data_IF_291102785583
#
_entry.id   IF_291102785583
#
_cell.length_a   1.000
_cell.length_b   1.000
_cell.length_c   1.000
_cell.angle_alpha   90.00
_cell.angle_beta   90.00
_cell.angle_gamma   90.00
#
_symmetry.space_group_name_H-M   'P 1'
#
loop_
_entity.id
_entity.type
_entity.pdbx_description
1 polymer ?
#
# COMPACT_ATOMS: atom_id res chain seq x y z
N UNK A 1 -12.77 -22.88 -13.17
CA UNK A 1 -13.52 -21.94 -12.84
C UNK A 1 -13.87 -21.16 -13.77
N UNK A 2 -15.19 -20.91 -14.02
CA UNK A 2 -15.33 -20.21 -14.78
C UNK A 2 -15.45 -18.17 -14.29
N UNK A 3 -16.50 -18.65 -12.98
CA UNK A 3 -16.69 -17.38 -12.46
C UNK A 3 -15.95 -17.10 -11.10
N UNK A 4 -15.81 -16.06 -10.42
CA UNK A 4 -15.10 -15.65 -8.90
C UNK A 4 -15.51 -15.04 -8.11
N UNK A 5 -15.65 -14.62 -7.05
CA UNK A 5 -15.50 -13.46 -6.43
C UNK A 5 -13.94 -13.32 -6.12
N UNK A 6 -13.64 -11.88 -6.86
CA UNK A 6 -11.88 -11.82 -5.56
C UNK A 6 -12.04 -11.05 -4.86
N UNK A 7 -11.11 -11.55 -3.78
CA UNK A 7 -10.61 -11.08 -2.34
C UNK A 7 -9.49 -10.33 -2.11
N UNK A 8 -8.93 -9.10 -2.29
CA UNK A 8 -7.60 -8.43 -2.09
C UNK A 8 -7.39 -7.63 -0.96
N UNK A 9 -6.20 -7.40 -0.36
CA UNK A 9 -5.84 -6.73 0.69
C UNK A 9 -4.43 -5.45 -0.19
N UNK A 10 -4.21 -4.66 0.10
CA UNK A 10 -3.19 -3.95 -0.14
C UNK A 10 -3.09 -3.66 -1.70
N UNK A 11 -1.53 -4.36 -1.79
CA UNK A 11 -1.45 -4.75 -3.33
C UNK A 11 -2.27 -5.51 -4.12
N UNK A 12 -2.81 -6.78 -3.64
CA UNK A 12 -3.69 -7.60 -3.85
C UNK A 12 -5.68 -6.79 -4.05
N UNK A 13 -5.39 -5.81 -3.13
CA UNK A 13 -6.49 -5.13 -3.31
C UNK A 13 -6.58 -4.32 -5.14
N UNK A 14 -5.64 -3.38 -5.48
CA UNK A 14 -5.15 -2.95 -6.58
C UNK A 14 -5.40 -4.16 -7.70
N UNK A 15 -5.35 -5.13 -7.64
CA UNK A 15 -5.07 -5.93 -8.29
C UNK A 15 -6.31 -6.51 -8.69
N UNK A 16 -7.15 -6.76 -7.52
CA UNK A 16 -8.88 -7.28 -7.64
C UNK A 16 -9.83 -5.96 -8.30
N UNK A 17 -9.24 -4.79 -7.86
CA UNK A 17 -9.69 -3.58 -8.72
C UNK A 17 -9.60 -3.89 -10.38
N UNK A 18 -8.69 -3.81 -10.76
CA UNK A 18 -8.65 -4.49 -12.18
C UNK A 18 -9.33 -5.53 -13.00
N UNK A 19 -9.85 -6.42 -11.91
CA UNK A 19 -10.42 -7.76 -12.84
C UNK A 19 -11.31 -7.73 -13.28
N UNK A 20 -12.73 -6.57 -13.14
CA UNK A 20 -13.71 -6.28 -13.69
C UNK A 20 -13.23 -5.51 -14.63
N UNK A 21 -12.35 -4.45 -15.09
CA UNK A 21 -11.59 -3.78 -15.98
C UNK A 21 -11.16 -4.55 -17.02
N UNK A 22 -10.53 -5.69 -16.69
CA UNK A 22 -10.05 -6.62 -17.96
C UNK A 22 -10.79 -7.83 -18.42
N UNK A 23 -11.66 -8.32 -17.22
CA UNK A 23 -12.20 -9.68 -17.29
C UNK A 23 -13.64 -9.13 -16.63
N UNK A 24 -14.52 -8.77 -16.91
CA UNK A 24 -15.75 -8.06 -16.16
C UNK A 24 -16.36 -9.39 -16.52
N UNK A 25 -16.84 -10.78 -17.13
CA UNK A 25 -17.19 -11.56 -17.49
C UNK A 25 -16.91 -13.08 -16.71
N UNK A 26 -15.60 -12.50 -15.85
CA UNK A 26 -15.25 -13.64 -14.57
C UNK A 26 -15.51 -13.07 -13.85
N UNK A 27 -16.14 -12.36 -13.31
CA UNK A 27 -16.25 -11.32 -11.81
C UNK A 27 -17.86 -12.02 -11.67
N UNK A 28 -17.77 -12.48 -10.17
CA UNK A 28 -19.24 -12.58 -9.64
C UNK A 28 -19.41 -11.39 -8.47
N UNK A 29 -18.21 -10.71 -8.25
CA UNK A 29 -17.89 -9.79 -6.99
C UNK A 29 -16.63 -9.51 -6.69
N UNK A 30 -16.11 -8.35 -6.14
CA UNK A 30 -14.99 -8.29 -5.45
C UNK A 30 -15.16 -7.85 -3.51
N UNK A 31 -14.35 -8.30 -2.83
CA UNK A 31 -13.82 -7.96 -1.46
C UNK A 31 -12.32 -7.28 -1.07
N UNK A 32 -12.52 -5.83 -1.18
CA UNK A 32 -11.02 -5.04 -0.39
C UNK A 32 -10.89 -4.68 0.43
N UNK A 33 -9.77 -4.87 1.12
CA UNK A 33 -9.35 -4.61 2.20
C UNK A 33 -8.45 -3.45 1.49
N UNK A 34 -8.32 -2.12 2.35
CA UNK A 34 -7.39 -1.02 2.52
C UNK A 34 -7.27 -0.40 1.68
N UNK A 35 -6.88 -0.73 0.22
CA UNK A 35 -7.07 0.18 -1.14
C UNK A 35 -8.11 0.50 -1.53
N UNK A 36 -8.82 1.33 -1.26
CA UNK A 36 -10.32 2.05 -2.38
C UNK A 36 -10.05 1.47 -3.71
N UNK A 37 -10.85 1.82 -4.74
CA UNK A 37 -11.38 2.05 -6.19
C UNK A 37 -10.58 3.39 -6.40
N UNK A 38 -9.68 3.48 -7.26
CA UNK A 38 -9.43 5.01 -7.82
C UNK A 38 -9.41 5.22 -8.85
N UNK A 39 -10.03 6.52 -9.38
CA UNK A 39 -10.02 6.14 -10.72
C UNK A 39 -8.49 6.90 -11.46
N UNK A 40 -8.58 6.33 -12.43
CA UNK A 40 -7.35 6.61 -13.74
C UNK A 40 -6.50 8.32 -13.41
N UNK A 41 -5.62 8.63 -12.61
CA UNK A 41 -5.86 10.23 -12.69
C UNK A 41 -4.84 10.80 -13.90
N UNK A 42 -5.34 11.75 -13.88
CA UNK A 42 -5.10 12.89 -15.66
C UNK A 42 -3.17 12.89 -15.48
N UNK A 43 -3.08 12.37 -14.95
CA UNK A 43 -0.87 12.69 -15.15
C UNK A 43 -0.47 11.31 -14.50
N UNK A 44 0.50 10.90 -14.56
CA UNK A 44 1.42 9.80 -14.15
C UNK A 44 1.33 9.64 -12.49
N UNK A 45 1.07 8.84 -11.78
CA UNK A 45 0.74 8.64 -10.55
C UNK A 45 1.29 8.92 -9.34
N UNK A 46 2.66 8.76 -10.04
CA UNK A 46 4.47 8.75 -9.53
C UNK A 46 4.48 10.44 -9.72
N UNK A 47 4.70 10.99 -10.82
CA UNK A 47 4.34 12.21 -10.85
C UNK A 47 3.78 13.67 -9.89
N UNK A 48 1.85 12.54 -9.76
CA UNK A 48 1.49 13.14 -8.60
C UNK A 48 1.56 13.23 -7.65
N UNK A 49 1.88 11.23 -6.88
CA UNK A 49 2.41 11.21 -5.44
C UNK A 49 3.38 12.61 -5.09
N UNK A 50 4.74 12.56 -5.95
CA UNK A 50 5.65 13.51 -6.10
C UNK A 50 5.43 14.87 -5.80
N UNK A 51 4.46 15.56 -6.10
CA UNK A 51 3.93 16.70 -6.23
C UNK A 51 3.34 16.88 -5.02
N UNK A 52 2.23 15.80 -4.31
CA UNK A 52 1.83 15.65 -3.16
C UNK A 52 2.56 15.70 -2.41
N UNK A 53 3.43 14.63 -2.10
CA UNK A 53 4.22 14.33 -1.16
C UNK A 53 5.66 14.77 -0.97
N UNK A 54 6.07 14.66 -1.80
CA UNK A 54 7.69 15.07 -1.91
C UNK A 54 8.57 13.67 -2.62
N UNK A 55 9.94 13.79 -2.86
CA UNK A 55 10.20 12.90 -2.98
C UNK A 55 10.99 11.92 -2.40
N UNK A 56 10.57 12.28 -1.09
CA UNK A 56 11.09 10.70 -0.03
C UNK A 56 9.46 10.20 0.16
N UNK A 57 8.71 10.58 -0.11
CA UNK A 57 7.50 9.92 -0.17
C UNK A 57 7.74 8.19 -1.18
N UNK A 58 7.44 7.58 -0.03
CA UNK A 58 8.52 5.74 -0.19
C UNK A 58 7.74 5.46 -1.76
N UNK A 59 6.74 5.46 -2.26
CA UNK A 59 6.37 5.03 -3.45
C UNK A 59 7.31 5.75 -4.55
N UNK A 60 7.42 7.47 -4.41
CA UNK A 60 7.87 8.07 -5.42
C UNK A 60 9.96 7.69 -4.97
N UNK A 61 10.49 7.11 -3.78
CA UNK A 61 11.88 6.67 -3.61
C UNK A 61 11.93 5.71 -4.33
N UNK A 62 10.87 4.17 -3.53
CA UNK A 62 11.26 3.52 -4.80
C UNK A 62 10.93 3.43 -6.27
N UNK A 63 10.29 4.12 -6.90
CA UNK A 63 10.92 4.86 -8.15
C UNK A 63 11.96 5.70 -8.93
N UNK A 64 12.39 7.07 -8.24
CA UNK A 64 13.29 7.36 -8.56
C UNK A 64 14.68 7.01 -7.95
N UNK A 65 14.93 5.95 -6.97
CA UNK A 65 15.99 5.48 -6.61
C UNK A 65 15.72 4.09 -6.74
N UNK A 66 15.30 3.13 -7.51
CA UNK A 66 16.18 2.01 -7.57
C UNK A 66 16.79 1.13 -6.33
N UNK A 67 16.85 -0.19 -5.76
CA UNK A 67 17.16 -0.44 -5.09
C UNK A 67 17.85 0.02 -3.85
N UNK A 68 17.65 1.77 -3.44
CA UNK A 68 18.19 2.69 -2.26
C UNK A 68 17.84 1.84 -1.14
N UNK A 69 16.38 1.96 -1.33
CA UNK A 69 15.57 1.08 0.11
C UNK A 69 15.77 -0.10 0.24
N UNK A 70 15.77 -1.09 -0.51
CA UNK A 70 16.14 -2.40 -0.62
C UNK A 70 16.97 -2.79 0.17
N UNK A 71 18.37 -2.21 -0.25
CA UNK A 71 19.90 -2.34 0.42
C UNK A 71 19.86 -1.77 1.74
N UNK A 72 18.88 -0.84 1.96
CA UNK A 72 19.47 -0.07 3.31
C UNK A 72 17.77 -1.24 4.55
N UNK A 73 17.10 -1.77 3.85
CA UNK A 73 16.01 -2.44 4.29
C UNK A 73 17.27 -3.70 4.79
N UNK A 74 17.61 -4.02 3.92
CA UNK A 74 18.38 -5.20 3.92
C UNK A 74 19.73 -5.70 4.83
N UNK A 75 20.21 -3.82 5.21
CA UNK A 75 21.53 -3.88 5.80
C UNK A 75 20.81 -4.03 7.52
N UNK A 76 19.99 -3.79 7.98
CA UNK A 76 19.40 -4.54 9.16
C UNK A 76 18.08 -4.87 8.94
N UNK A 77 17.77 -5.92 8.57
CA UNK A 77 16.35 -6.56 8.47
C UNK A 77 15.40 -6.31 9.78
N UNK A 78 16.07 -7.01 10.71
CA UNK A 78 15.54 -7.25 11.93
C UNK A 78 15.14 -5.89 12.41
N UNK A 79 15.62 -4.81 12.41
CA UNK A 79 15.58 -3.30 12.82
C UNK A 79 14.41 -2.53 11.78
N UNK A 80 14.52 -2.56 10.85
CA UNK A 80 13.51 -2.09 9.84
C UNK A 80 11.72 -2.81 9.95
N UNK A 81 12.25 -4.15 10.37
CA UNK A 81 11.09 -4.74 10.47
C UNK A 81 10.30 -4.68 11.86
N UNK A 82 10.53 -4.41 12.79
CA UNK A 82 10.53 -3.76 14.63
C UNK A 82 10.20 -2.46 14.28
N UNK A 83 10.94 -1.41 13.53
CA UNK A 83 10.44 -0.18 13.32
C UNK A 83 8.76 -0.19 12.33
N UNK A 84 8.75 -0.96 11.35
CA UNK A 84 7.21 -0.77 10.48
C UNK A 84 6.19 -1.10 11.32
N UNK A 85 6.68 -2.21 12.22
CA UNK A 85 5.65 -3.13 12.50
C UNK A 85 5.24 -2.73 13.77
N UNK A 86 5.02 -1.57 14.08
CA UNK A 86 4.38 -0.98 15.66
C UNK A 86 3.02 0.18 15.60
N UNK A 87 2.35 -0.56 16.74
CA UNK A 87 1.41 0.33 17.03
C UNK A 87 1.96 2.11 17.13
N UNK A 88 1.04 2.77 16.88
CA UNK A 88 1.04 4.39 16.62
C UNK A 88 2.16 4.90 15.71
N UNK A 89 3.32 3.95 14.96
CA UNK A 89 3.87 4.51 14.21
C UNK A 89 3.23 5.59 13.14
N UNK A 90 1.95 5.32 12.71
CA UNK A 90 1.39 6.03 12.07
C UNK A 90 0.60 6.89 12.06
N UNK A 91 0.09 7.06 13.54
CA UNK A 91 -0.71 7.72 14.27
C UNK A 91 -0.23 8.96 15.27
N UNK A 92 0.66 8.68 15.24
CA UNK A 92 1.69 9.69 15.77
C UNK A 92 1.59 11.24 15.20
N UNK A 93 0.72 11.82 15.88
CA UNK A 93 0.79 13.55 15.09
C UNK A 93 0.81 14.37 16.27
N UNK A 94 2.33 13.71 17.05
CA UNK A 94 3.26 14.40 17.51
C UNK A 94 3.54 15.69 16.59
N UNK A 95 3.15 17.20 17.05
CA UNK A 95 3.77 18.32 16.22
C UNK A 95 5.45 18.25 16.23
N UNK A 96 6.00 17.62 16.66
CA UNK A 96 7.40 17.66 17.00
C UNK A 96 8.01 15.99 15.83
N UNK A 97 7.50 15.55 15.54
CA UNK A 97 7.70 14.89 14.34
C UNK A 97 8.08 15.45 13.08
N UNK A 98 9.17 15.25 12.78
CA UNK A 98 9.70 15.02 11.14
C UNK A 98 8.42 14.48 10.41
N UNK A 99 7.37 15.69 9.91
CA UNK A 99 6.61 14.96 8.61
C UNK A 99 7.89 14.83 7.62
N UNK A 100 7.15 13.39 7.00
CA UNK A 100 8.29 13.38 6.44
C UNK A 100 9.33 12.57 6.66
N UNK A 101 9.23 11.58 7.75
CA UNK A 101 10.32 10.47 7.33
C UNK A 101 10.47 9.79 6.80
N UNK A 102 11.30 9.44 5.58
CA UNK A 102 11.65 8.33 5.06
C UNK A 102 11.68 7.47 5.07
N UNK A 103 10.86 6.12 4.02
CA UNK A 103 10.74 4.58 5.13
C UNK A 103 12.42 4.59 4.95
N UNK A 104 13.30 4.92 4.36
CA UNK A 104 14.76 4.80 4.34
C UNK A 104 15.22 5.06 5.42
N UNK A 105 14.84 6.38 6.13
CA UNK A 105 15.28 6.49 7.89
C UNK A 105 14.80 5.68 8.75
N UNK A 106 13.28 5.00 8.67
CA UNK A 106 12.79 4.10 9.12
C UNK A 106 13.59 3.08 9.31
N UNK A 107 14.52 2.28 8.60
CA UNK A 107 15.62 1.52 8.67
C UNK A 107 16.82 1.41 9.38
N UNK A 108 17.02 2.72 9.45
CA UNK A 108 18.03 3.20 9.94
C UNK A 108 18.11 4.06 11.74
N UNK A 109 17.24 4.17 12.01
CA UNK A 109 16.70 5.28 13.71
C UNK A 109 16.71 3.32 14.56
N UNK A 110 17.57 4.32 15.81
CA UNK A 110 17.49 3.02 16.81
C UNK A 110 16.49 2.89 17.49
N UNK A 111 15.95 4.20 17.85
CA UNK A 111 14.85 4.51 19.10
C UNK A 111 13.13 4.01 18.31
N UNK A 112 12.98 3.34 18.68
CA UNK A 112 11.53 2.45 18.48
C UNK A 112 10.77 3.54 18.80
N UNK A 113 9.29 3.35 18.29
CA UNK A 113 8.22 4.26 19.25
C UNK A 113 6.80 3.16 19.40
N UNK A 114 6.57 3.13 19.74
CA UNK A 114 4.69 2.31 19.85
C UNK A 114 5.31 0.71 20.47
N UNK A 115 4.31 -0.14 20.57
CA UNK A 115 5.02 -1.56 21.00
C UNK A 115 5.09 -2.35 19.64
N UNK A 116 5.52 -3.44 19.65
CA UNK A 116 5.77 -4.16 18.46
C UNK A 116 4.73 -4.76 18.44
N UNK A 117 3.53 -5.11 17.31
CA UNK A 117 2.45 -5.50 17.31
C UNK A 117 2.34 -7.09 17.02
N UNK A 118 3.14 -7.23 17.26
CA UNK A 118 3.78 -9.15 17.24
C UNK A 118 4.63 -9.41 18.37
N UNK A 119 4.26 -10.90 18.32
CA UNK A 119 5.87 -11.65 19.30
C UNK A 119 7.32 -11.32 18.60
N UNK A 120 8.02 -11.90 19.38
CA UNK A 120 9.43 -12.00 18.85
C UNK A 120 9.75 -13.37 18.27
N UNK A 121 8.95 -14.09 18.35
CA UNK A 121 8.83 -15.13 17.39
C UNK A 121 8.44 -14.94 16.45
N UNK A 122 7.08 -14.78 16.44
CA UNK A 122 6.47 -13.89 14.79
C UNK A 122 7.71 -13.16 14.16
N UNK A 123 8.22 -12.10 14.78
CA UNK A 123 9.01 -11.06 14.10
C UNK A 123 10.40 -12.17 13.21
N UNK A 124 10.70 -12.85 14.10
CA UNK A 124 11.80 -14.22 13.44
C UNK A 124 11.31 -15.05 12.45
N UNK A 125 10.17 -14.80 11.81
CA UNK A 125 9.43 -15.64 11.18
C UNK A 125 9.74 -14.49 9.65
N UNK A 126 9.70 -13.69 9.82
CA UNK A 126 9.32 -12.38 9.11
C UNK A 126 10.80 -12.21 8.57
N UNK A 127 11.76 -11.82 9.68
CA UNK A 127 13.50 -11.64 9.96
C UNK A 127 13.51 -12.38 8.77
N UNK A 128 13.78 -13.99 8.82
CA UNK A 128 13.95 -15.16 8.63
C UNK A 128 13.32 -14.98 6.78
N UNK A 129 12.23 -15.03 6.65
CA UNK A 129 11.44 -14.62 5.36
C UNK A 129 12.35 -13.81 4.11
N UNK A 130 12.64 -12.49 4.93
CA UNK A 130 13.14 -11.26 4.27
C UNK A 130 14.48 -11.46 4.09
N UNK A 131 15.32 -12.31 5.12
CA UNK A 131 16.62 -12.50 4.91
C UNK A 131 16.95 -13.40 3.46
N UNK A 132 15.86 -14.23 3.13
CA UNK A 132 16.26 -15.47 2.52
C UNK A 132 15.21 -14.51 0.92
N UNK A 133 14.59 -14.12 0.73
CA UNK A 133 13.64 -13.30 -0.39
C UNK A 133 14.76 -12.18 -0.30
N UNK A 134 15.09 -11.04 0.46
CA UNK A 134 15.24 -9.81 0.25
C UNK A 134 14.38 -9.15 -0.08
N UNK A 135 14.67 -7.71 -0.40
CA UNK A 135 13.37 -6.26 -0.32
C UNK A 135 13.53 -6.10 -1.97
N UNK A 136 14.17 -6.60 -2.55
CA UNK A 136 14.01 -5.89 -4.18
C UNK A 136 12.68 -6.30 -4.99
N UNK A 137 12.50 -7.43 -4.67
CA UNK A 137 11.02 -7.92 -5.69
C UNK A 137 10.01 -6.93 -4.94
N UNK A 138 9.64 -6.91 -3.09
CA UNK A 138 8.46 -5.90 -2.86
C UNK A 138 8.72 -4.51 -3.01
N UNK A 139 10.15 -4.09 -3.05
CA UNK A 139 10.65 -2.83 -3.65
C UNK A 139 9.63 -2.30 -5.08
N UNK A 140 9.82 -3.38 -5.93
CA UNK A 140 9.26 -3.33 -7.06
C UNK A 140 7.95 -3.32 -7.71
N UNK A 141 7.13 -3.86 -6.92
CA UNK A 141 5.61 -3.90 -7.05
C UNK A 141 5.49 -2.50 -7.36
N UNK A 142 5.42 -1.44 -6.81
CA UNK A 142 5.42 0.01 -6.70
C UNK A 142 6.19 0.44 -8.16
N UNK A 143 7.08 0.02 -8.00
CA UNK A 143 7.77 0.28 -9.75
C UNK A 143 6.46 0.25 -10.89
N UNK A 144 5.97 -0.47 -10.65
CA UNK A 144 4.72 -0.37 -11.96
C UNK A 144 3.92 0.80 -12.04
N UNK A 145 3.98 1.44 -11.52
CA UNK A 145 3.13 2.52 -11.44
C UNK A 145 2.40 3.46 -12.40
N UNK A 146 4.00 3.76 -12.76
CA UNK A 146 3.63 4.16 -14.41
C UNK A 146 3.22 3.60 -15.49
N UNK A 147 4.27 2.12 -15.66
CA UNK A 147 3.62 1.49 -16.34
C UNK A 147 2.34 1.04 -16.72
N UNK A 148 1.74 0.91 -15.20
CA UNK A 148 0.24 0.48 -15.20
C UNK A 148 -0.63 1.68 -15.78
N UNK A 149 -0.43 3.26 -15.12
CA UNK A 149 -1.37 3.76 -15.84
C UNK A 149 -1.00 4.35 -17.53
N UNK A 150 0.02 3.65 -17.77
CA UNK A 150 0.05 3.76 -19.99
C UNK A 150 -0.99 2.47 -20.12
N UNK A 151 -0.58 1.55 -19.47
CA UNK A 151 -1.45 0.17 -20.04
C UNK A 151 -2.78 0.25 -19.77
N UNK A 152 -2.94 0.84 -19.00
CA UNK A 152 -4.62 1.17 -18.31
C UNK A 152 -5.41 2.49 -19.21
N UNK A 153 -4.46 3.20 -20.25
CA UNK A 153 -5.19 4.57 -20.76
C UNK A 153 -6.30 3.80 -21.92
N UNK A 154 -6.69 2.76 -21.81
CA UNK A 154 -8.01 2.67 -22.98
C UNK A 154 -8.82 2.14 -21.98
N UNK A 155 -8.47 1.71 -20.75
CA UNK A 155 -10.06 0.98 -19.81
C UNK A 155 -11.01 2.22 -19.63
N UNK A 156 -12.28 1.76 -19.45
CA UNK A 156 -12.98 2.77 -19.02
C UNK A 156 -12.82 2.14 -17.51
N UNK A 157 -12.30 3.08 -16.39
CA UNK A 157 -12.23 3.06 -15.19
C UNK A 157 -13.61 3.25 -14.09
N UNK A 158 -14.25 2.51 -14.27
CA UNK A 158 -16.06 2.27 -13.69
C UNK A 158 -15.98 0.70 -13.03
N UNK A 159 -16.34 0.47 -12.41
CA UNK A 159 -16.56 -0.82 -11.58
C UNK A 159 -18.37 -0.80 -11.81
N UNK A 160 -18.98 -1.91 -12.22
CA UNK A 160 -20.19 -2.13 -11.64
C UNK A 160 -20.62 -3.76 -11.13
N UNK A 161 -19.94 -4.37 -10.90
CA UNK A 161 -19.59 -5.21 -9.54
C UNK A 161 -20.43 -5.25 -8.54
N UNK A 162 -20.74 -6.29 -7.72
CA UNK A 162 -20.88 -6.11 -6.78
C UNK A 162 -19.62 -5.98 -6.02
N UNK A 163 -18.97 -4.37 -5.08
CA UNK A 163 -17.95 -4.42 -4.41
C UNK A 163 -17.87 -4.15 -2.86
N UNK A 164 -17.44 -4.97 -1.94
CA UNK A 164 -17.00 -4.84 -0.45
C UNK A 164 -15.95 -3.95 -0.27
N UNK A 165 -15.85 -2.90 0.46
CA UNK A 165 -14.47 -2.08 0.75
C UNK A 165 -14.80 -2.39 2.06
N UNK A 166 -13.54 -2.63 2.89
CA UNK A 166 -13.58 -2.72 4.03
C UNK A 166 -12.19 -2.00 4.38
N UNK A 167 -11.72 -1.33 5.18
CA UNK A 167 -10.53 -0.47 6.13
C UNK A 167 -10.48 -0.27 7.30
N UNK A 168 -9.11 0.13 7.50
CA UNK A 168 -9.20 0.90 9.66
C UNK A 168 -10.06 1.91 9.06
N UNK A 169 -10.36 2.53 10.07
CA UNK A 169 -10.55 3.88 10.82
C UNK A 169 -9.30 4.41 10.13
N UNK A 170 -7.93 4.38 10.77
CA UNK A 170 -6.69 4.78 10.64
C UNK A 170 -5.99 4.21 9.77
N UNK A 171 -6.53 3.73 8.67
CA UNK A 171 -5.47 3.59 7.31
C UNK A 171 -5.26 4.73 6.90
N UNK A 172 -3.53 4.47 6.81
CA UNK A 172 -3.31 5.73 5.97
C UNK A 172 -3.51 6.09 4.54
N UNK A 173 -3.65 4.69 3.86
CA UNK A 173 -4.34 5.20 2.49
C UNK A 173 -5.93 5.14 1.80
N UNK A 174 -6.66 5.06 3.29
CA UNK A 174 -7.88 6.13 3.24
C UNK A 174 -7.81 7.53 2.61
N UNK A 175 -9.01 7.92 1.52
CA UNK A 175 -9.35 9.52 1.24
C UNK A 175 -9.58 10.07 2.55
N UNK A 176 -8.78 11.11 2.65
CA UNK A 176 -9.33 11.92 3.52
C UNK A 176 -10.44 12.49 3.45
N UNK A 177 -11.33 12.36 2.20
CA UNK A 177 -12.45 13.14 2.22
C UNK A 177 -13.82 11.75 2.25
N UNK A 178 -13.25 10.91 2.49
CA UNK A 178 -14.28 9.41 2.83
C UNK A 178 -14.40 9.58 4.30
N UNK A 179 -14.16 10.22 5.14
CA UNK A 179 -14.30 10.35 6.88
C UNK A 179 -15.03 10.33 7.15
N UNK A 180 -16.35 10.84 6.71
CA UNK A 180 -17.60 10.77 7.31
C UNK A 180 -18.80 9.92 6.60
N UNK A 181 -18.56 9.69 5.09
CA UNK A 181 -19.76 9.14 4.58
C UNK A 181 -19.82 7.79 4.38
N UNK A 182 -18.47 7.30 5.27
CA UNK A 182 -18.60 5.48 5.06
C UNK A 182 -19.05 4.74 6.15
N UNK A 183 -19.74 5.39 7.34
CA UNK A 183 -20.65 4.95 8.08
C UNK A 183 -21.57 4.53 7.40
N UNK A 184 -22.21 4.96 5.90
CA UNK A 184 -23.67 4.98 5.53
C UNK A 184 -23.05 4.30 4.51
N UNK A 185 -22.02 3.13 4.12
CA UNK A 185 -22.06 2.08 2.93
C UNK A 185 -23.17 1.39 3.41
N UNK A 186 -24.77 1.63 3.00
CA UNK A 186 -25.48 0.36 2.83
C UNK A 186 -24.91 -0.56 1.45
N UNK A 187 -25.24 -1.48 2.24
CA UNK A 187 -24.73 -2.92 1.57
C UNK A 187 -26.34 -3.39 0.42
N UNK A 188 -26.27 -2.29 -0.79
CA UNK A 188 -26.69 -2.45 -1.91
C UNK A 188 -26.91 -4.00 -2.47
N UNK A 189 -27.49 -4.65 -1.75
CA UNK A 189 -27.75 -6.02 -2.28
C UNK A 189 -28.85 -6.10 -3.99
#
# INVERSE_FOLDING_TARGET
>A
IDQAVFVGHDWGALVVWYQPLLNSDRVLGLANFSVPFLPRPPIDPVVLMEQANGPEFYIVHFNRQPGVAAAAFADNTRRFLSNIYRTNVWHDTDENQPSGMSIVDMARIDVQRGDLMMSEEELDVFVSAFQHSGFEAPCNWYRNFSRNWELTSGLEHRVEHPALMIYGRYDMVRPVDMSDSVADLEIHT
#
